data_IF_794771738095
#
_entry.id   IF_794771738095
#
_cell.length_a   1.000
_cell.length_b   1.000
_cell.length_c   1.000
_cell.angle_alpha   90.00
_cell.angle_beta   90.00
_cell.angle_gamma   90.00
#
_symmetry.space_group_name_H-M   'P 1'
#
loop_
_entity.id
_entity.type
_entity.pdbx_description
1 polymer ?
#
# COMPACT_ATOMS: atom_id res chain seq x y z
N UNK A 1 60.69 -27.89 -48.56
CA UNK A 1 59.21 -27.66 -48.20
C UNK A 1 59.30 -27.08 -46.82
N UNK A 2 59.93 -26.36 -46.07
CA UNK A 2 60.74 -25.37 -45.04
C UNK A 2 60.03 -23.80 -45.10
N UNK A 3 59.34 -23.81 -45.71
CA UNK A 3 59.14 -22.08 -46.46
C UNK A 3 57.79 -21.87 -45.08
N UNK A 4 56.99 -22.46 -45.38
CA UNK A 4 55.51 -22.23 -44.57
C UNK A 4 55.41 -21.87 -42.84
N UNK A 5 56.43 -22.23 -42.64
CA UNK A 5 56.76 -21.89 -41.06
C UNK A 5 57.27 -20.27 -40.00
N UNK A 6 58.22 -19.52 -40.97
CA UNK A 6 58.45 -18.31 -40.63
C UNK A 6 57.96 -17.55 -40.67
N UNK A 7 56.68 -17.36 -41.92
CA UNK A 7 55.96 -16.39 -42.16
C UNK A 7 54.67 -16.46 -40.90
N UNK A 8 54.61 -17.39 -40.02
CA UNK A 8 53.71 -17.48 -39.04
C UNK A 8 54.18 -17.13 -37.73
N UNK A 9 54.85 -16.88 -37.79
CA UNK A 9 55.77 -16.93 -36.05
C UNK A 9 55.06 -14.91 -35.79
N UNK A 10 55.36 -13.96 -36.19
CA UNK A 10 55.04 -12.60 -36.22
C UNK A 10 53.59 -12.40 -35.76
N UNK A 11 52.82 -13.53 -36.12
CA UNK A 11 51.24 -13.82 -36.18
C UNK A 11 50.78 -14.42 -35.30
N UNK A 12 51.60 -15.24 -34.53
CA UNK A 12 51.37 -15.58 -33.31
C UNK A 12 51.12 -14.38 -31.92
N UNK A 13 51.87 -13.70 -31.76
CA UNK A 13 51.57 -12.37 -30.75
C UNK A 13 50.44 -11.74 -30.85
N UNK A 14 50.00 -11.25 -32.18
CA UNK A 14 48.70 -10.59 -32.83
C UNK A 14 47.51 -11.84 -32.55
N UNK A 15 47.70 -13.16 -32.67
CA UNK A 15 46.14 -13.95 -32.48
C UNK A 15 45.90 -14.21 -30.90
N UNK A 16 47.09 -14.43 -30.00
CA UNK A 16 47.05 -14.59 -28.79
C UNK A 16 46.84 -13.09 -27.82
N UNK A 17 46.85 -11.90 -28.87
CA UNK A 17 46.67 -10.81 -28.13
C UNK A 17 44.77 -10.34 -28.32
N UNK A 18 44.40 -10.59 -29.62
CA UNK A 18 43.20 -11.20 -30.07
C UNK A 18 42.31 -12.59 -29.39
N UNK A 19 42.87 -13.46 -29.30
CA UNK A 19 41.86 -14.15 -28.19
C UNK A 19 42.04 -13.78 -27.01
N UNK A 20 42.85 -13.06 -26.33
CA UNK A 20 42.99 -12.53 -25.02
C UNK A 20 42.40 -11.65 -24.91
N UNK A 21 42.07 -10.21 -25.59
CA UNK A 21 40.69 -9.16 -25.90
C UNK A 21 40.02 -9.93 -26.05
N UNK A 22 39.30 -10.74 -26.54
CA UNK A 22 37.77 -11.45 -27.02
C UNK A 22 37.52 -11.94 -25.78
N UNK A 23 38.43 -12.79 -24.75
CA UNK A 23 37.89 -13.60 -23.28
C UNK A 23 37.75 -12.11 -22.47
N UNK A 24 38.54 -11.19 -22.56
CA UNK A 24 38.44 -10.66 -21.61
C UNK A 24 37.11 -9.32 -21.94
N UNK A 25 36.49 -9.07 -23.16
CA UNK A 25 35.53 -8.56 -23.63
C UNK A 25 34.10 -9.47 -22.92
N UNK A 26 34.71 -11.04 -23.28
CA UNK A 26 33.36 -11.87 -22.86
C UNK A 26 33.17 -11.72 -21.26
N UNK A 27 34.37 -12.02 -20.62
CA UNK A 27 34.08 -11.98 -19.19
C UNK A 27 33.81 -10.08 -18.92
N UNK A 28 34.34 -9.28 -19.26
CA UNK A 28 33.75 -7.77 -19.14
C UNK A 28 32.22 -7.71 -19.21
N UNK A 29 31.88 -8.40 -20.11
CA UNK A 29 30.38 -8.25 -20.51
C UNK A 29 29.59 -9.28 -19.71
N UNK A 30 29.94 -10.35 -19.15
CA UNK A 30 29.08 -11.48 -18.57
C UNK A 30 29.21 -10.49 -16.79
N UNK A 31 30.32 -10.33 -16.88
CA UNK A 31 30.05 -9.58 -14.98
C UNK A 31 29.50 -8.53 -14.98
N UNK A 32 29.40 -7.37 -16.07
CA UNK A 32 28.51 -6.38 -16.38
C UNK A 32 26.80 -7.03 -16.32
N UNK A 33 26.45 -7.73 -17.33
CA UNK A 33 25.18 -8.17 -17.27
C UNK A 33 24.76 -8.95 -16.06
N UNK A 34 25.71 -9.57 -15.30
CA UNK A 34 25.52 -9.85 -13.61
C UNK A 34 25.18 -9.00 -12.53
N UNK A 35 26.22 -8.18 -12.70
CA UNK A 35 26.18 -7.07 -11.87
C UNK A 35 25.00 -5.92 -12.28
N UNK A 36 24.46 -5.60 -13.52
CA UNK A 36 23.18 -5.30 -13.60
C UNK A 36 21.94 -5.73 -13.25
N UNK A 37 21.77 -7.04 -13.56
CA UNK A 37 20.70 -7.54 -13.12
C UNK A 37 20.11 -7.74 -12.03
N UNK A 38 21.60 -7.84 -11.08
CA UNK A 38 21.76 -7.97 -9.55
C UNK A 38 21.37 -6.50 -9.08
N UNK A 39 21.64 -5.35 -9.57
CA UNK A 39 21.05 -4.09 -9.31
C UNK A 39 19.56 -3.86 -9.71
N UNK A 40 18.77 -4.72 -10.91
CA UNK A 40 17.73 -4.43 -11.16
C UNK A 40 16.78 -5.01 -10.11
N UNK A 41 17.17 -6.44 -10.04
CA UNK A 41 16.66 -7.28 -8.61
C UNK A 41 16.67 -6.09 -7.33
N UNK A 42 17.49 -5.32 -7.02
CA UNK A 42 17.82 -5.09 -5.84
C UNK A 42 16.44 -3.65 -6.08
N UNK A 43 16.92 -2.88 -7.27
CA UNK A 43 15.64 -1.77 -6.67
C UNK A 43 14.50 -2.24 -7.24
N UNK A 44 13.98 -3.33 -7.65
CA UNK A 44 13.26 -3.69 -7.51
C UNK A 44 12.38 -4.42 -6.36
N UNK A 45 12.95 -4.83 -5.34
CA UNK A 45 12.88 -4.96 -3.81
C UNK A 45 12.88 -4.30 -3.02
N UNK A 46 13.98 -3.07 -3.18
CA UNK A 46 13.85 -1.87 -2.34
C UNK A 46 12.32 -0.85 -2.61
N UNK A 47 11.93 -1.28 -4.30
CA UNK A 47 10.63 -0.36 -4.71
C UNK A 47 9.39 -0.96 -4.20
N UNK A 48 9.57 -2.46 -4.02
CA UNK A 48 8.05 -2.83 -3.37
C UNK A 48 8.25 -2.76 -1.57
N UNK A 49 9.27 -2.81 -1.18
CA UNK A 49 9.58 -2.40 0.16
C UNK A 49 9.37 -1.47 1.17
N UNK A 50 9.25 -0.24 -0.33
CA UNK A 50 8.88 1.40 -0.23
C UNK A 50 7.55 1.26 -0.32
N UNK A 51 6.72 0.74 -0.87
CA UNK A 51 5.23 0.54 -1.47
C UNK A 51 4.51 -0.56 -0.23
N UNK A 52 5.47 -1.23 0.36
CA UNK A 52 4.45 -1.78 1.39
C UNK A 52 5.02 -1.10 2.87
N UNK A 53 5.83 0.18 2.83
CA UNK A 53 5.81 0.67 3.95
C UNK A 53 4.76 1.84 3.66
N UNK A 54 4.71 2.62 2.76
CA UNK A 54 3.92 3.65 1.89
C UNK A 54 2.63 2.71 2.61
N UNK A 55 1.73 1.71 2.41
CA UNK A 55 0.79 0.83 2.19
C UNK A 55 0.40 1.11 3.70
N UNK A 56 1.79 0.50 4.66
CA UNK A 56 1.40 0.70 6.11
C UNK A 56 1.06 1.88 6.79
N UNK A 57 1.82 3.12 6.76
CA UNK A 57 1.32 4.29 6.56
C UNK A 57 0.10 4.60 6.79
N UNK A 58 -0.63 4.19 5.14
CA UNK A 58 -1.34 4.48 4.71
C UNK A 58 -3.05 4.10 5.40
N UNK A 59 -2.49 2.54 6.30
CA UNK A 59 -3.43 1.88 7.05
C UNK A 59 -3.98 2.96 8.02
N UNK A 60 -2.72 3.34 8.71
CA UNK A 60 -2.85 3.86 10.05
C UNK A 60 -3.61 5.38 9.86
N UNK A 61 -3.27 6.22 8.89
CA UNK A 61 -3.99 7.37 8.48
C UNK A 61 -5.42 6.90 8.72
N UNK A 62 -5.67 5.61 7.68
CA UNK A 62 -7.30 5.05 7.65
C UNK A 62 -7.90 5.17 8.61
N UNK A 63 -7.05 4.65 9.70
CA UNK A 63 -7.51 3.60 11.32
C UNK A 63 -7.57 5.23 12.01
N UNK A 64 -6.71 6.33 11.92
CA UNK A 64 -7.37 7.58 12.42
C UNK A 64 -8.49 8.42 11.99
N UNK A 65 -9.10 8.35 10.08
CA UNK A 65 -10.07 8.98 9.98
C UNK A 65 -11.40 8.41 10.44
N UNK A 66 -11.38 7.19 10.56
CA UNK A 66 -12.06 6.36 11.06
C UNK A 66 -13.11 6.28 12.21
N UNK A 67 -11.76 6.57 13.53
CA UNK A 67 -11.65 6.94 14.77
C UNK A 67 -12.51 8.56 14.77
N UNK A 68 -12.13 9.46 13.72
CA UNK A 68 -12.96 10.49 13.92
C UNK A 68 -13.98 10.75 13.25
N UNK A 69 -14.52 9.72 11.94
CA UNK A 69 -15.96 9.43 11.66
C UNK A 69 -16.60 8.98 13.02
N UNK A 70 -16.14 7.95 13.28
CA UNK A 70 -16.57 7.15 14.69
C UNK A 70 -17.50 8.03 15.89
N UNK A 71 -16.33 8.99 16.35
CA UNK A 71 -16.36 9.50 17.30
C UNK A 71 -17.68 11.08 16.98
N UNK A 72 -17.80 11.57 15.42
CA UNK A 72 -18.50 11.97 15.17
C UNK A 72 -20.14 11.38 15.14
N UNK A 73 -19.67 10.16 15.20
CA UNK A 73 -21.18 9.73 14.81
C UNK A 73 -21.61 9.33 16.21
N UNK A 74 -20.91 9.13 16.98
CA UNK A 74 -21.39 8.92 18.61
C UNK A 74 -21.95 10.21 19.02
N UNK A 75 -21.10 11.10 19.01
CA UNK A 75 -21.62 13.04 19.30
C UNK A 75 -23.04 13.18 18.76
N UNK A 76 -23.36 12.35 17.47
CA UNK A 76 -24.48 13.25 16.56
C UNK A 76 -25.55 12.31 17.03
N UNK A 77 -25.67 11.16 17.36
CA UNK A 77 -26.50 10.32 17.70
C UNK A 77 -27.15 10.59 19.70
N UNK A 78 -26.04 11.41 20.25
CA UNK A 78 -26.22 11.73 21.87
C UNK A 78 -26.45 12.87 21.87
N UNK A 79 -26.55 13.73 20.85
CA UNK A 79 -26.97 15.19 20.87
C UNK A 79 -28.60 15.56 20.77
N UNK A 80 -28.87 15.90 21.93
CA UNK A 80 -30.52 15.86 21.84
C UNK A 80 -30.59 17.22 21.25
N UNK A 81 -30.21 18.22 20.29
CA UNK A 81 -30.27 18.93 19.57
C UNK A 81 -29.59 19.34 18.24
N UNK A 82 -29.30 18.31 17.89
CA UNK A 82 -28.37 17.93 16.67
C UNK A 82 -29.37 18.14 15.28
N UNK A 83 -28.75 19.09 14.32
CA UNK A 83 -29.77 19.38 13.17
C UNK A 83 -29.07 18.37 12.44
N UNK A 84 -30.05 17.47 11.35
CA UNK A 84 -29.68 16.45 10.22
C UNK A 84 -28.63 17.15 9.75
N UNK A 85 -27.45 17.15 8.99
CA UNK A 85 -26.58 17.85 8.19
C UNK A 85 -25.40 18.71 8.82
N UNK A 86 -25.80 19.07 10.00
CA UNK A 86 -24.73 20.05 10.46
C UNK A 86 -23.25 18.78 11.06
N UNK A 87 -22.82 18.11 10.59
CA UNK A 87 -21.91 17.44 10.45
C UNK A 87 -20.52 18.52 10.69
N UNK A 88 -20.17 19.07 11.54
CA UNK A 88 -18.90 19.96 12.18
C UNK A 88 -17.96 19.39 11.03
N UNK A 89 -17.56 19.99 9.59
CA UNK A 89 -16.98 19.82 8.99
C UNK A 89 -15.35 19.72 9.76
N UNK A 90 -15.04 18.68 10.23
CA UNK A 90 -13.72 18.81 10.20
C UNK A 90 -12.80 18.58 9.20
N UNK A 91 -12.78 19.74 8.67
CA UNK A 91 -11.76 19.85 7.44
C UNK A 91 -10.63 20.31 8.18
N UNK A 92 -9.71 19.23 7.89
CA UNK A 92 -8.41 18.85 7.39
C UNK A 92 -8.43 19.85 6.20
N UNK A 93 -8.09 20.96 6.38
CA UNK A 93 -7.70 21.45 5.12
C UNK A 93 -7.62 21.05 3.82
N UNK A 94 -7.89 21.84 3.34
CA UNK A 94 -7.21 21.13 1.68
C UNK A 94 -6.01 21.19 1.49
N UNK A 95 -5.76 19.76 1.41
CA UNK A 95 -4.31 19.05 0.92
C UNK A 95 -4.62 18.34 -0.15
N UNK A 96 -3.97 19.02 -1.21
CA UNK A 96 -3.76 18.51 -2.16
C UNK A 96 -3.65 16.54 -2.38
N UNK A 97 -3.28 16.54 -1.23
CA UNK A 97 -3.11 14.92 -1.32
C UNK A 97 -3.94 14.61 -1.81
N UNK A 98 -3.91 12.80 -2.20
CA UNK A 98 -4.96 12.11 -2.33
C UNK A 98 -5.60 11.40 -0.44
N UNK A 99 -6.43 11.44 -0.80
CA UNK A 99 -7.56 10.71 0.17
C UNK A 99 -6.83 9.38 0.96
N UNK A 100 -7.02 8.99 2.16
CA UNK A 100 -5.68 7.79 2.27
C UNK A 100 -6.43 6.24 1.89
N UNK A 101 -8.02 6.25 1.82
CA UNK A 101 -8.25 5.11 1.38
C UNK A 101 -8.47 4.81 0.05
N UNK A 102 -8.80 5.88 -1.00
CA UNK A 102 -8.17 6.05 -2.14
C UNK A 102 -6.55 5.72 -2.51
N UNK A 103 -5.81 6.00 -1.40
CA UNK A 103 -3.91 6.21 -1.85
C UNK A 103 -3.93 4.53 -1.48
N UNK A 104 -5.04 3.84 -0.38
CA UNK A 104 -4.32 2.41 -0.38
C UNK A 104 -5.47 1.64 -1.34
N UNK A 105 -6.16 2.43 -1.73
CA UNK A 105 -6.85 1.15 -3.61
C UNK A 105 -6.00 1.29 -4.35
N UNK A 106 -4.90 2.89 -4.77
CA UNK A 106 -4.14 3.05 -5.67
C UNK A 106 -2.54 1.93 -5.61
N UNK A 107 -2.54 2.26 -4.10
CA UNK A 107 -1.18 1.06 -3.94
C UNK A 107 -1.61 -0.06 -3.84
N UNK A 108 -2.58 -1.10 -3.58
CA UNK A 108 -2.94 -2.28 -4.21
C UNK A 108 -3.11 -2.92 -5.05
N UNK A 109 -3.66 -1.87 -6.32
CA UNK A 109 -3.93 -2.10 -7.27
C UNK A 109 -2.87 -1.72 -8.57
N UNK A 110 -2.17 -1.26 -7.91
CA UNK A 110 -0.98 -0.51 -9.08
C UNK A 110 0.09 -1.49 -8.97
N UNK A 111 1.15 -1.51 -7.46
CA UNK A 111 2.23 -2.07 -6.58
C UNK A 111 2.06 -2.79 -6.25
N UNK A 112 0.85 -3.44 -5.34
CA UNK A 112 1.12 -4.21 -4.82
C UNK A 112 -0.56 -5.49 -4.65
N UNK A 113 -0.72 -6.02 -5.61
CA UNK A 113 -2.28 -6.34 -6.53
C UNK A 113 -2.36 -8.13 -5.57
N UNK A 114 -0.89 -8.55 -4.94
CA UNK A 114 -0.86 -9.71 -4.40
C UNK A 114 -1.57 -9.81 -2.86
N UNK A 115 -1.83 -8.50 -2.68
CA UNK A 115 -2.53 -8.06 -1.03
C UNK A 115 -3.87 -7.54 -0.98
N UNK A 116 -4.03 -7.61 -2.55
CA UNK A 116 -5.56 -7.13 -2.88
C UNK A 116 -6.93 -8.34 -1.64
N UNK A 117 -6.96 -9.52 -2.09
CA UNK A 117 -7.79 -10.79 -0.80
C UNK A 117 -7.70 -10.11 -0.09
N UNK A 118 -6.15 -9.63 1.11
CA UNK A 118 -6.02 -9.73 2.21
C UNK A 118 -7.06 -8.45 2.58
N UNK A 119 -7.25 -7.07 1.81
CA UNK A 119 -8.24 -6.05 1.83
C UNK A 119 -10.12 -6.43 2.01
N UNK A 120 -10.28 -7.80 1.58
CA UNK A 120 -11.58 -7.68 0.96
C UNK A 120 -12.55 -8.16 2.03
N UNK A 121 -12.04 -8.32 2.90
CA UNK A 121 -12.58 -7.97 4.36
C UNK A 121 -12.85 -6.69 4.44
N UNK A 122 -11.93 -5.73 5.29
CA UNK A 122 -11.90 -4.36 5.31
C UNK A 122 -13.27 -3.77 4.27
N UNK A 123 -13.09 -3.69 3.24
CA UNK A 123 -13.72 -3.39 1.58
C UNK A 123 -15.07 -3.58 2.27
N UNK A 124 -15.50 -4.75 2.63
CA UNK A 124 -16.81 -4.74 2.80
C UNK A 124 -17.64 -4.04 4.36
N UNK A 125 -16.36 -4.32 5.24
CA UNK A 125 -16.29 -3.61 6.47
C UNK A 125 -16.40 -1.82 6.12
N UNK A 126 -15.89 -1.55 5.32
CA UNK A 126 -16.21 -0.41 5.19
C UNK A 126 -17.45 0.60 4.38
N UNK A 127 -17.93 -0.14 3.40
CA UNK A 127 -19.18 -0.34 2.86
C UNK A 127 -20.31 -0.48 3.95
N UNK A 128 -19.89 -1.18 4.68
CA UNK A 128 -21.32 -1.45 6.19
C UNK A 128 -21.42 -0.10 6.95
N UNK A 129 -19.65 0.18 7.34
CA UNK A 129 -20.18 1.41 8.00
C UNK A 129 -20.36 2.57 6.83
N UNK A 130 -19.77 3.09 5.86
CA UNK A 130 -20.57 3.74 5.43
C UNK A 130 -21.77 4.22 5.04
N UNK A 131 -22.33 3.23 5.44
CA UNK A 131 -23.49 2.58 4.75
C UNK A 131 -24.58 3.48 6.28
N UNK A 132 -24.05 2.49 7.56
CA UNK A 132 -25.26 3.07 8.63
C UNK A 132 -24.43 4.32 9.06
N UNK A 133 -23.01 5.01 8.86
CA UNK A 133 -22.66 6.27 9.11
C UNK A 133 -24.13 7.20 8.66
N UNK A 134 -23.72 7.12 7.11
CA UNK A 134 -24.72 7.82 6.64
C UNK A 134 -26.22 7.58 6.91
N UNK A 135 -26.66 6.80 7.37
CA UNK A 135 -27.98 6.48 8.07
C UNK A 135 -28.07 7.72 9.20
N UNK A 136 -26.69 7.72 10.13
CA UNK A 136 -26.70 8.33 11.02
C UNK A 136 -26.74 9.84 11.70
N UNK A 137 -26.07 10.42 10.23
CA UNK A 137 -25.99 12.17 9.93
C UNK A 137 -27.45 12.07 9.25
N UNK A 138 -27.77 11.64 8.48
CA UNK A 138 -29.28 11.73 8.06
C UNK A 138 -30.87 11.78 9.12
N UNK A 139 -30.18 11.35 10.03
CA UNK A 139 -31.24 10.60 10.98
C UNK A 139 -31.59 12.15 12.28
N UNK A 140 -32.56 12.43 12.68
CA UNK A 140 -32.94 13.32 13.43
C UNK A 140 -32.68 12.36 14.98
N UNK A 141 -31.84 12.56 15.68
CA UNK A 141 -31.94 11.67 17.01
C UNK A 141 -32.45 12.31 18.38
N UNK A 142 -33.08 13.42 18.45
CA UNK A 142 -33.84 14.07 19.18
C UNK A 142 -35.06 13.41 19.81
N UNK A 143 -35.67 12.80 18.52
CA UNK A 143 -37.13 12.31 18.70
C UNK A 143 -37.04 10.91 18.90
N UNK A 144 -35.76 9.85 18.41
CA UNK A 144 -35.33 8.82 17.94
C UNK A 144 -35.28 7.98 19.86
N UNK A 145 -36.46 6.72 19.92
CA UNK A 145 -36.44 6.14 21.73
C UNK A 145 -35.14 6.27 21.92
N UNK A 146 -34.55 5.96 23.15
CA UNK A 146 -33.44 5.74 23.78
C UNK A 146 -32.83 4.46 23.61
N UNK A 147 -33.79 3.66 23.63
CA UNK A 147 -33.37 1.93 23.15
C UNK A 147 -33.15 2.07 21.54
N UNK A 148 -33.20 2.32 20.76
CA UNK A 148 -33.24 2.49 19.73
C UNK A 148 -32.11 3.32 19.05
N UNK A 149 -31.78 4.23 20.27
CA UNK A 149 -30.85 4.90 19.89
C UNK A 149 -29.02 3.96 20.33
N UNK A 150 -29.68 3.31 21.65
CA UNK A 150 -28.49 2.54 22.05
C UNK A 150 -28.04 1.34 21.26
N UNK A 151 -29.16 0.95 20.49
CA UNK A 151 -28.95 -0.31 19.49
C UNK A 151 -27.95 0.46 18.05
N UNK A 152 -28.31 1.79 17.69
CA UNK A 152 -27.69 2.25 16.57
C UNK A 152 -25.93 2.26 17.12
N UNK A 153 -25.88 2.96 18.40
CA UNK A 153 -24.20 3.14 19.11
C UNK A 153 -23.55 1.49 19.11
N UNK A 154 -24.54 0.63 19.55
CA UNK A 154 -23.72 -0.65 19.68
C UNK A 154 -23.49 -0.69 17.80
N UNK A 155 -24.45 -0.66 17.17
CA UNK A 155 -23.81 -1.03 15.75
C UNK A 155 -22.63 -0.54 15.31
N UNK A 156 -22.63 1.02 15.59
CA UNK A 156 -21.17 1.49 14.77
C UNK A 156 -20.48 1.41 15.77
N UNK A 157 -20.59 0.96 16.86
CA UNK A 157 -19.32 0.57 17.50
C UNK A 157 -18.94 -0.55 17.43
N UNK A 158 -19.58 -1.65 17.45
CA UNK A 158 -19.11 -2.87 16.99
C UNK A 158 -18.54 -2.86 15.29
N UNK A 159 -18.86 -2.16 14.38
CA UNK A 159 -18.96 -1.84 13.41
C UNK A 159 -16.87 -1.15 12.96
N UNK A 160 -16.70 -0.16 14.18
CA UNK A 160 -16.02 0.31 14.07
C UNK A 160 -14.69 -0.16 14.51
N UNK A 161 -14.77 -1.19 15.57
CA UNK A 161 -13.58 -2.09 16.09
C UNK A 161 -13.71 -3.23 15.41
N UNK A 162 -14.30 -3.11 14.69
CA UNK A 162 -14.54 -4.45 13.30
C UNK A 162 -12.89 -3.99 12.04
N UNK A 163 -13.03 -2.86 12.31
CA UNK A 163 -12.46 -2.33 11.24
C UNK A 163 -11.28 -2.20 11.28
N UNK A 164 -10.84 -1.33 12.77
CA UNK A 164 -9.81 -1.28 13.30
C UNK A 164 -8.42 -2.44 13.53
N UNK A 165 -9.26 -3.56 13.80
CA UNK A 165 -9.23 -5.11 14.04
C UNK A 165 -8.48 -5.52 12.34
N UNK A 166 -9.31 -5.14 11.59
CA UNK A 166 -9.01 -5.65 10.22
C UNK A 166 -7.58 -5.17 9.94
N UNK A 167 -7.54 -3.59 9.84
CA UNK A 167 -7.15 -2.91 9.64
C UNK A 167 -5.24 -3.56 10.58
N UNK A 168 -5.69 -3.78 11.96
CA UNK A 168 -4.07 -4.31 12.42
C UNK A 168 -3.53 -5.77 11.91
N UNK A 169 -4.60 -6.44 11.34
CA UNK A 169 -4.22 -7.71 10.96
C UNK A 169 -3.76 -7.18 9.76
N UNK A 170 -3.73 -6.27 8.86
CA UNK A 170 -3.53 -6.08 7.88
C UNK A 170 -1.72 -5.53 7.84
N UNK A 171 -1.77 -4.65 8.97
CA UNK A 171 -0.36 -4.20 9.31
C UNK A 171 0.55 -5.61 9.81
N UNK A 172 -0.54 -6.57 10.22
CA UNK A 172 0.18 -7.71 10.83
C UNK A 172 1.24 -8.58 9.51
N UNK A 173 0.45 -8.16 8.46
CA UNK A 173 0.50 -9.20 7.37
C UNK A 173 1.76 -8.09 6.84
N UNK A 174 1.62 -7.01 5.97
CA UNK A 174 2.81 -6.43 5.77
C UNK A 174 3.87 -6.48 6.81
N UNK A 175 3.62 -6.31 8.18
CA UNK A 175 5.10 -6.60 8.93
C UNK A 175 5.92 -7.85 8.34
N UNK A 176 4.69 -8.94 8.10
CA UNK A 176 5.49 -9.99 8.10
C UNK A 176 6.35 -10.54 6.70
N UNK A 177 5.37 -9.64 5.57
CA UNK A 177 6.27 -10.01 4.17
C UNK A 177 7.53 -8.79 4.40
N UNK A 178 7.98 -7.94 5.09
CA UNK A 178 8.84 -7.17 5.02
C UNK A 178 10.41 -7.70 5.83
N UNK A 179 9.76 -8.42 6.55
CA UNK A 179 10.74 -9.64 7.60
C UNK A 179 11.67 -10.70 6.75
#
# INVERSE_FOLDING_TARGET
>A
MLIACNELKPWIPFFSAFIGAIIGFISSFSVAYYLQNKKDIQAHQDFIKQKLEDLYITTISIGTQYNQIYQQALFHINKEDFKPGSIPNTGTKETIDIPPLVRCEMLLNLYLPILREKFKHFINLKEKFGTLFGKVITTNYSHVPKKERQEITKNITDLYFEIDSSLKKIQKEISNITK
#
